data_IF_715502505177
#
_entry.id   IF_715502505177
#
_cell.length_a   1.000
_cell.length_b   1.000
_cell.length_c   1.000
_cell.angle_alpha   90.00
_cell.angle_beta   90.00
_cell.angle_gamma   90.00
#
_symmetry.space_group_name_H-M   'P 1'
#
loop_
_entity.id
_entity.type
_entity.pdbx_description
1 polymer ?
#
# COMPACT_ATOMS: atom_id res chain seq x y z
N UNK A 1 2.07 20.33 3.10
CA UNK A 1 2.98 19.49 2.74
C UNK A 1 3.46 19.27 0.72
N UNK A 2 2.96 19.31 -0.09
CA UNK A 2 3.02 19.47 -1.50
C UNK A 2 3.99 20.21 -1.67
N UNK A 3 4.53 21.85 -1.12
CA UNK A 3 5.69 22.23 -1.65
C UNK A 3 7.34 22.11 -0.58
N UNK A 4 6.78 20.89 -0.17
CA UNK A 4 7.87 19.69 0.95
C UNK A 4 8.46 18.71 0.41
N UNK A 5 7.86 18.09 -0.86
CA UNK A 5 7.87 16.70 -1.23
C UNK A 5 8.90 16.89 -2.76
N UNK A 6 9.95 16.09 -2.83
CA UNK A 6 10.94 16.25 -3.95
C UNK A 6 10.19 15.25 -4.89
N UNK A 7 9.09 14.83 -4.68
CA UNK A 7 8.33 13.88 -5.88
C UNK A 7 6.68 14.57 -5.11
N UNK A 8 5.85 15.69 -5.73
CA UNK A 8 4.39 15.96 -5.96
C UNK A 8 3.54 15.18 -6.85
N UNK A 9 2.72 13.89 -6.45
CA UNK A 9 1.96 13.26 -6.57
C UNK A 9 0.73 13.31 -6.64
N UNK A 10 -0.09 14.14 -5.32
CA UNK A 10 -1.39 14.54 -5.01
C UNK A 10 -2.03 15.46 -5.79
N UNK A 11 -2.14 15.71 -6.77
CA UNK A 11 -3.02 16.24 -7.69
C UNK A 11 -4.41 15.47 -8.25
N UNK A 12 -4.43 14.28 -8.72
CA UNK A 12 -5.28 13.37 -8.78
C UNK A 12 -4.74 12.19 -8.78
N UNK A 13 -6.55 11.26 -8.95
CA UNK A 13 -5.53 9.64 -8.37
C UNK A 13 -5.04 8.85 -9.28
N UNK A 14 -5.30 9.82 -10.67
CA UNK A 14 -3.97 9.41 -11.60
C UNK A 14 -1.93 9.76 -11.44
N UNK A 15 -1.92 10.66 -10.89
CA UNK A 15 -0.75 11.00 -10.92
C UNK A 15 -0.48 10.32 -9.20
N UNK A 16 -1.09 9.97 -8.10
CA UNK A 16 -1.05 9.20 -7.15
C UNK A 16 -0.38 7.52 -7.50
N UNK A 17 -1.03 7.70 -8.11
CA UNK A 17 -0.85 6.11 -8.95
C UNK A 17 0.72 5.94 -9.60
N UNK A 18 1.01 7.33 -10.13
CA UNK A 18 2.09 7.41 -10.66
C UNK A 18 3.12 7.11 -9.73
N UNK A 19 3.34 7.98 -8.66
CA UNK A 19 3.89 7.37 -7.43
C UNK A 19 4.27 6.19 -6.78
N UNK A 20 2.84 5.38 -6.78
CA UNK A 20 3.02 4.26 -6.51
C UNK A 20 3.33 3.38 -7.20
N UNK A 21 2.86 2.88 -8.83
CA UNK A 21 4.39 2.44 -10.05
C UNK A 21 5.40 3.16 -9.82
N UNK A 22 5.67 3.89 -9.63
CA UNK A 22 7.21 4.52 -9.46
C UNK A 22 7.69 3.78 -8.67
N UNK A 23 7.02 3.21 -7.17
CA UNK A 23 7.94 2.90 -6.12
C UNK A 23 7.92 1.57 -6.31
N UNK A 24 6.66 0.95 -6.89
CA UNK A 24 6.63 -0.75 -7.34
C UNK A 24 8.16 -0.97 -8.14
N UNK A 25 8.39 -0.39 -9.47
CA UNK A 25 9.56 -0.02 -10.20
C UNK A 25 10.97 0.03 -9.48
N UNK A 26 11.02 1.08 -8.55
CA UNK A 26 12.14 0.96 -7.51
C UNK A 26 12.35 -0.44 -6.67
N UNK A 27 11.31 -1.10 -6.42
CA UNK A 27 11.26 -2.17 -5.68
C UNK A 27 11.94 -3.62 -6.30
N UNK A 28 11.19 -3.51 -7.61
CA UNK A 28 11.62 -4.37 -8.56
C UNK A 28 13.29 -4.24 -9.29
N UNK A 29 13.76 -3.22 -9.20
CA UNK A 29 15.11 -2.55 -10.09
C UNK A 29 15.78 -3.12 -7.94
N UNK A 30 15.58 -2.85 -7.13
CA UNK A 30 16.15 -3.44 -5.84
C UNK A 30 16.30 -4.82 -5.45
N UNK A 31 15.09 -5.47 -5.75
CA UNK A 31 15.13 -6.88 -5.29
C UNK A 31 16.09 -7.24 -6.39
N UNK A 32 16.40 -7.01 -7.67
CA UNK A 32 17.42 -7.71 -8.85
C UNK A 32 18.58 -7.36 -7.99
N UNK A 33 18.78 -6.33 -7.83
CA UNK A 33 20.32 -5.75 -6.79
C UNK A 33 20.38 -6.83 -6.02
N UNK A 34 19.59 -6.34 -4.94
CA UNK A 34 19.73 -7.68 -3.40
C UNK A 34 20.03 -9.35 -4.05
N UNK A 35 19.27 -9.57 -5.24
CA UNK A 35 19.54 -11.02 -6.00
C UNK A 35 21.05 -11.49 -6.14
N UNK A 36 21.12 -10.45 -7.06
CA UNK A 36 22.75 -10.36 -7.66
C UNK A 36 23.94 -9.92 -6.23
N UNK A 37 23.69 -9.61 -5.61
CA UNK A 37 24.23 -9.07 -4.44
C UNK A 37 24.30 -10.13 -3.06
N UNK A 38 23.01 -11.40 -3.48
CA UNK A 38 23.05 -12.25 -2.16
C UNK A 38 22.61 -11.44 -1.21
N UNK A 39 22.43 -10.68 -1.26
CA UNK A 39 21.56 -9.39 0.32
C UNK A 39 20.35 -9.64 1.01
N UNK A 40 20.40 -10.09 2.33
CA UNK A 40 19.32 -10.48 2.77
C UNK A 40 18.26 -9.15 3.14
N UNK A 41 18.35 -8.32 2.95
CA UNK A 41 17.58 -7.04 3.17
C UNK A 41 18.27 -5.24 2.59
N UNK A 42 17.63 -4.44 3.26
CA UNK A 42 18.11 -3.33 2.46
C UNK A 42 18.29 -2.27 3.86
N UNK A 43 19.39 -1.80 3.58
CA UNK A 43 20.17 -0.64 4.71
C UNK A 43 20.46 0.65 4.13
N UNK A 44 19.30 1.66 4.42
CA UNK A 44 19.42 2.92 4.03
C UNK A 44 20.97 3.38 3.56
N UNK A 45 21.50 4.17 2.78
CA UNK A 45 22.58 4.75 2.44
C UNK A 45 22.78 5.63 1.92
N UNK A 46 23.71 6.97 1.78
CA UNK A 46 23.74 7.84 0.75
C UNK A 46 23.75 7.66 -0.46
N UNK A 47 24.38 6.60 -0.89
CA UNK A 47 24.25 5.99 -2.49
C UNK A 47 22.79 5.15 -2.81
N UNK A 48 22.35 4.79 -1.96
CA UNK A 48 20.96 3.85 -1.77
C UNK A 48 20.07 4.65 -0.99
N UNK A 49 19.39 5.55 -0.71
CA UNK A 49 18.29 6.41 -0.22
C UNK A 49 17.19 5.58 -0.08
N UNK A 50 16.47 5.32 1.63
CA UNK A 50 15.56 5.02 1.52
C UNK A 50 14.42 5.62 0.78
N UNK A 51 13.24 5.02 0.46
CA UNK A 51 12.07 5.61 -0.27
C UNK A 51 10.85 5.76 0.47
N UNK A 52 10.17 6.85 0.52
CA UNK A 52 9.13 7.11 1.66
C UNK A 52 8.19 7.64 0.46
N UNK A 53 6.52 6.90 0.56
CA UNK A 53 5.57 7.65 0.32
C UNK A 53 4.88 8.24 1.40
N UNK A 54 4.28 9.74 1.11
CA UNK A 54 3.43 10.03 2.23
C UNK A 54 2.09 10.29 1.61
N UNK A 55 1.07 9.23 1.62
CA UNK A 55 0.11 9.56 1.34
C UNK A 55 -0.81 10.53 2.34
N UNK A 56 -1.33 11.70 2.25
CA UNK A 56 -2.26 12.27 3.09
C UNK A 56 -3.69 12.25 2.39
N UNK A 57 -4.47 12.10 3.16
CA UNK A 57 -5.90 11.13 3.04
C UNK A 57 -6.02 10.15 2.25
N UNK A 58 -5.44 9.18 2.98
CA UNK A 58 -4.83 7.88 1.81
C UNK A 58 -6.54 6.86 1.59
N UNK A 59 -7.60 7.10 2.23
CA UNK A 59 -8.92 6.92 1.95
C UNK A 59 -9.11 7.44 0.49
N UNK A 60 -8.58 8.74 -0.23
CA UNK A 60 -9.16 9.25 -1.53
C UNK A 60 -7.93 8.66 -2.55
N UNK A 61 -6.95 8.22 -2.23
CA UNK A 61 -5.72 7.92 -3.12
C UNK A 61 -6.08 5.94 -3.07
N UNK A 62 -6.05 5.22 -1.97
CA UNK A 62 -6.03 4.06 -2.18
C UNK A 62 -7.39 3.66 -2.32
N UNK A 63 -7.25 3.17 -3.81
CA UNK A 63 -9.37 3.08 -4.51
C UNK A 63 -8.99 2.23 -5.30
N UNK A 64 -9.65 1.60 -6.07
CA UNK A 64 -10.21 0.42 -7.28
C UNK A 64 -9.30 0.92 -8.41
N UNK A 65 -9.12 2.08 -8.70
CA UNK A 65 -8.63 2.73 -9.73
C UNK A 65 -7.49 1.66 -10.42
N UNK A 66 -8.11 1.59 -11.67
CA UNK A 66 -6.98 0.48 -12.33
C UNK A 66 -6.73 1.77 -13.89
N UNK A 67 -4.93 1.84 -14.07
CA UNK A 67 -5.16 2.38 -15.21
C UNK A 67 -5.42 1.74 -16.75
N UNK A 68 -5.40 0.80 -16.70
CA UNK A 68 -5.38 -0.29 -17.75
C UNK A 68 -5.64 -1.89 -17.13
N UNK A 69 -6.82 -2.22 -17.36
CA UNK A 69 -7.10 -3.44 -17.18
C UNK A 69 -6.71 -4.67 -17.63
N UNK A 70 -6.17 -4.63 -18.86
CA UNK A 70 -5.58 -5.28 -19.55
C UNK A 70 -4.00 -5.23 -19.70
N UNK A 71 -2.98 -4.71 -18.91
CA UNK A 71 -2.21 -4.64 -18.67
C UNK A 71 -1.79 -5.44 -17.84
N UNK A 72 -0.88 -6.76 -18.29
CA UNK A 72 -0.36 -7.48 -16.97
C UNK A 72 0.65 -7.08 -16.17
N UNK A 73 1.08 -6.00 -16.41
CA UNK A 73 2.07 -5.12 -15.26
C UNK A 73 1.41 -4.63 -14.45
N UNK A 74 2.00 -3.37 -13.79
CA UNK A 74 1.36 -3.06 -12.99
C UNK A 74 0.17 -2.10 -12.87
N UNK A 75 -0.37 -1.33 -14.96
CA UNK A 75 -1.23 -0.74 -14.97
C UNK A 75 -2.50 -1.84 -14.58
N UNK A 76 -2.21 -3.25 -14.54
CA UNK A 76 -3.70 -3.48 -14.42
C UNK A 76 -4.56 -3.85 -12.90
N UNK A 77 -3.44 -3.42 -11.92
CA UNK A 77 -3.67 -3.15 -10.64
C UNK A 77 -4.08 -2.33 -10.21
N UNK A 78 -5.35 -2.21 -8.93
CA UNK A 78 -5.46 -1.51 -8.45
C UNK A 78 -4.37 -0.67 -7.43
N UNK A 79 -4.86 0.90 -7.62
CA UNK A 79 -4.03 1.88 -6.21
C UNK A 79 -3.66 1.02 -4.85
N UNK A 80 -4.94 0.28 -4.61
CA UNK A 80 -4.77 -0.44 -3.08
C UNK A 80 -3.49 -1.73 -3.16
N UNK A 81 -3.72 -2.08 -4.41
CA UNK A 81 -3.60 -3.90 -4.39
C UNK A 81 -1.60 -3.48 -4.69
N UNK A 82 -1.46 -1.90 -5.33
CA UNK A 82 -0.24 -1.61 -5.63
C UNK A 82 0.55 -1.08 -4.27
N UNK A 83 -0.34 -0.40 -3.80
CA UNK A 83 -0.07 -0.05 -1.86
C UNK A 83 0.40 -1.49 -1.03
N UNK A 84 -0.83 -2.35 -1.35
CA UNK A 84 -0.13 -4.16 -0.43
C UNK A 84 1.01 -4.33 -0.62
N UNK A 85 1.20 -4.22 -2.14
CA UNK A 85 2.61 -4.80 -2.51
C UNK A 85 3.73 -4.29 -2.21
N UNK A 86 3.55 -2.87 -1.83
CA UNK A 86 4.71 -1.87 -1.10
C UNK A 86 4.85 -2.09 0.45
N UNK A 87 3.83 -2.28 0.91
CA UNK A 87 3.38 -2.35 2.28
C UNK A 87 4.10 -3.82 2.42
N UNK A 88 3.91 -5.15 1.80
CA UNK A 88 4.22 -6.24 2.47
C UNK A 88 5.85 -6.68 2.09
N UNK A 89 6.15 -5.93 0.61
CA UNK A 89 7.53 -6.14 0.05
C UNK A 89 8.69 -4.93 0.07
N UNK A 90 8.30 -4.05 0.78
CA UNK A 90 8.97 -2.90 0.64
C UNK A 90 10.09 -2.50 1.69
N UNK A 91 9.83 -3.29 3.29
CA UNK A 91 10.91 -3.52 4.11
C UNK A 91 12.29 -3.88 3.89
N UNK A 92 11.85 -5.03 2.73
CA UNK A 92 13.54 -5.62 1.96
C UNK A 92 14.24 -5.37 1.03
N UNK A 93 13.59 -3.35 0.72
CA UNK A 93 14.36 -3.10 -0.27
C UNK A 93 14.21 -1.60 -0.07
N UNK A 94 13.79 -1.13 1.14
CA UNK A 94 13.80 0.49 1.46
C UNK A 94 12.83 1.26 1.34
N UNK A 95 11.49 0.30 0.85
CA UNK A 95 10.21 1.38 0.64
C UNK A 95 9.75 1.40 1.26
N UNK A 96 8.95 2.13 1.63
CA UNK A 96 8.15 2.67 3.07
C UNK A 96 7.14 3.57 2.76
N UNK A 97 5.52 3.27 3.53
CA UNK A 97 4.08 3.99 3.23
C UNK A 97 4.25 4.51 4.60
N UNK A 98 3.91 5.57 4.25
CA UNK A 98 3.30 6.68 5.50
C UNK A 98 1.75 7.14 5.09
N UNK A 99 1.22 6.40 5.59
CA UNK A 99 -0.74 7.12 5.26
C UNK A 99 -1.30 7.49 6.39
N UNK A 100 -2.15 8.72 6.01
CA UNK A 100 -3.13 9.26 6.94
C UNK A 100 -4.00 9.79 6.60
N UNK A 101 -5.16 9.86 7.68
CA UNK A 101 -6.68 9.29 7.21
C UNK A 101 -7.30 10.02 8.41
N UNK A 102 -8.41 11.09 7.93
CA UNK A 102 -9.48 10.99 8.53
C UNK A 102 -10.63 10.17 8.79
N UNK A 103 -10.76 9.14 8.08
CA UNK A 103 -11.45 7.73 8.16
C UNK A 103 -11.02 6.56 8.63
N UNK A 104 -11.15 6.48 9.60
CA UNK A 104 -11.10 5.26 10.48
C UNK A 104 -11.34 3.91 10.40
N UNK A 105 -11.91 4.00 8.80
CA UNK A 105 -12.83 2.23 8.76
C UNK A 105 -11.93 1.72 7.77
N UNK A 106 -12.17 0.55 7.01
CA UNK A 106 -11.72 -0.34 6.59
C UNK A 106 -11.34 0.53 4.57
N UNK A 107 -11.82 1.37 4.64
CA UNK A 107 -11.85 2.10 3.42
C UNK A 107 -10.57 3.10 3.20
N UNK A 108 -10.12 3.61 4.81
CA UNK A 108 -8.85 3.92 4.61
C UNK A 108 -7.20 3.23 4.19
N UNK A 109 -7.85 2.13 3.98
CA UNK A 109 -6.71 0.91 3.97
C UNK A 109 -6.99 0.55 2.16
N UNK A 110 -7.60 1.13 1.46
CA UNK A 110 -8.41 0.77 0.16
C UNK A 110 -9.15 -0.31 0.57
N UNK A 111 -10.00 -1.16 1.36
CA UNK A 111 -10.75 -2.03 1.89
C UNK A 111 -9.31 -3.10 1.84
N UNK A 112 -8.18 -2.91 1.82
CA UNK A 112 -7.51 -4.52 1.97
C UNK A 112 -7.39 -4.20 3.64
N UNK A 113 -7.78 -5.78 3.92
CA UNK A 113 -6.93 -6.18 5.67
C UNK A 113 -5.43 -6.64 5.35
N UNK A 114 -5.13 -7.21 4.35
CA UNK A 114 -3.62 -7.39 4.45
C UNK A 114 -2.92 -5.95 4.38
N UNK A 115 -3.47 -4.89 3.86
CA UNK A 115 -2.92 -3.60 3.82
C UNK A 115 -2.66 -2.62 5.00
N UNK A 116 -3.97 -3.11 5.63
CA UNK A 116 -4.58 -2.26 6.96
C UNK A 116 -3.48 -3.08 7.85
N UNK A 117 -3.37 -4.42 7.90
CA UNK A 117 -2.19 -5.31 8.92
C UNK A 117 -0.50 -4.93 8.85
N UNK A 118 -0.54 -4.63 7.66
CA UNK A 118 0.70 -4.20 7.15
C UNK A 118 1.11 -2.72 7.71
N UNK A 119 0.18 -1.75 7.26
CA UNK A 119 0.33 -0.63 7.77
C UNK A 119 0.36 -0.01 9.21
N UNK A 120 -0.26 -0.53 10.05
CA UNK A 120 -0.48 -1.11 11.56
C UNK A 120 0.27 -1.68 12.41
N UNK A 121 0.75 -2.93 12.14
CA UNK A 121 1.68 -3.52 12.71
C UNK A 121 3.32 -2.49 13.38
N UNK A 122 2.93 -2.45 15.02
CA UNK A 122 3.70 -1.57 15.10
C UNK A 122 3.96 -0.30 14.98
N UNK A 123 3.68 0.15 13.98
CA UNK A 123 3.87 1.29 13.87
C UNK A 123 2.38 2.58 13.64
N UNK A 124 1.15 1.76 14.21
CA UNK A 124 0.15 2.50 14.20
C UNK A 124 -0.39 3.71 15.19
N UNK A 125 -0.63 4.93 14.83
CA UNK A 125 -0.78 6.57 15.75
C UNK A 125 -2.21 6.98 15.18
N UNK A 126 -2.75 7.03 16.77
CA UNK A 126 -4.14 7.30 16.40
C UNK A 126 -3.98 8.77 17.48
N UNK A 127 -4.88 9.67 16.86
CA UNK A 127 -5.24 11.15 17.18
C UNK A 127 -6.58 11.20 17.95
N UNK A 128 -7.01 12.34 18.23
CA UNK A 128 -8.14 12.42 18.58
C UNK A 128 -9.08 11.96 17.90
N UNK A 129 -10.19 11.84 18.13
CA UNK A 129 -11.36 11.18 17.93
C UNK A 129 -12.35 10.92 18.24
N UNK A 130 -13.64 11.71 17.93
CA UNK A 130 -15.25 11.56 18.84
C UNK A 130 -15.84 10.64 18.24
N UNK A 131 -15.71 9.55 17.24
CA UNK A 131 -16.21 8.59 16.70
C UNK A 131 -15.40 7.27 17.31
N UNK A 132 -15.98 6.18 18.24
CA UNK A 132 -15.53 5.64 19.51
C UNK A 132 -16.09 4.43 18.34
N UNK A 133 -16.30 4.21 17.66
CA UNK A 133 -16.34 2.97 16.14
C UNK A 133 -15.11 2.63 16.03
N UNK A 134 -14.08 4.21 15.29
CA UNK A 134 -12.87 3.59 15.43
C UNK A 134 -11.97 2.88 16.28
N UNK A 135 -12.21 2.50 17.42
CA UNK A 135 -11.40 1.83 18.45
C UNK A 135 -11.58 0.55 18.19
N UNK A 136 -12.48 0.15 17.48
CA UNK A 136 -13.20 -1.39 16.97
C UNK A 136 -12.21 -2.05 15.86
N UNK A 137 -12.06 -1.01 15.34
CA UNK A 137 -11.37 -1.11 13.58
C UNK A 137 -9.80 -1.51 13.83
N UNK A 138 -9.23 -0.94 14.48
CA UNK A 138 -7.79 -0.58 14.91
C UNK A 138 -7.62 -2.21 15.61
N UNK A 139 -6.85 -2.84 14.81
CA UNK A 139 -6.42 -4.36 15.99
C UNK A 139 -5.34 -3.89 17.09
N UNK A 140 -5.84 -4.47 18.05
CA UNK A 140 -5.38 -4.49 19.70
C UNK A 140 -5.05 -3.10 19.97
N UNK A 141 -5.86 -2.58 19.70
CA UNK A 141 -6.43 -1.01 20.61
C UNK A 141 -7.75 -0.98 21.39
N UNK A 142 -7.01 -0.93 22.37
CA UNK A 142 -7.87 -0.74 23.80
C UNK A 142 -7.69 0.65 24.72
N UNK A 143 -7.33 1.63 24.40
CA UNK A 143 -7.18 2.91 24.62
C UNK A 143 -8.77 3.63 23.57
N UNK A 144 -9.31 4.67 24.39
CA UNK A 144 -10.49 5.66 23.71
C UNK A 144 -10.01 6.86 23.33
N UNK A 145 -9.95 7.25 21.58
CA UNK A 145 -9.03 8.41 21.32
C UNK A 145 -9.94 9.50 21.89
N UNK A 146 -11.00 9.59 22.23
CA UNK A 146 -12.16 10.63 22.51
C UNK A 146 -11.46 11.41 23.98
N UNK A 147 -10.82 10.30 24.83
CA UNK A 147 -9.96 10.97 26.08
C UNK A 147 -8.78 11.65 25.72
N UNK A 148 -8.37 11.32 24.43
CA UNK A 148 -6.64 12.70 23.93
C UNK A 148 -7.51 14.21 24.25
N UNK A 149 -6.15 15.35 25.11
CA UNK A 149 -6.61 15.98 25.02
C UNK A 149 -7.37 16.85 23.21
N UNK A 150 -8.28 17.65 22.95
CA UNK A 150 -8.96 18.48 21.60
C UNK A 150 -8.31 19.81 21.22
N UNK A 151 -7.17 19.83 22.53
CA UNK A 151 -6.78 21.20 21.97
C UNK A 151 -5.21 20.50 20.95
N UNK A 152 -4.77 19.49 20.52
CA UNK A 152 -4.08 18.98 19.48
C UNK A 152 -2.96 18.29 19.42
N UNK A 153 -2.24 17.52 18.96
CA UNK A 153 -0.97 17.38 19.42
C UNK A 153 -0.68 16.13 20.54
N UNK A 154 -1.74 15.09 20.31
CA UNK A 154 -2.23 14.09 21.62
C UNK A 154 -2.22 12.61 20.96
N UNK A 155 -1.78 11.63 20.75
CA UNK A 155 -1.84 10.42 20.34
C UNK A 155 -1.39 9.47 21.16
N UNK A 156 -2.29 7.98 20.65
CA UNK A 156 -1.61 6.70 20.86
C UNK A 156 -0.84 6.26 20.33
N UNK A 157 0.08 5.55 20.41
CA UNK A 157 0.49 4.50 19.32
C UNK A 157 -0.40 3.08 19.50
N UNK A 158 -0.11 1.98 18.51
CA UNK A 158 -0.79 1.19 18.84
C UNK A 158 -0.16 -0.01 19.53
N UNK A 159 -0.60 -1.06 20.11
CA UNK A 159 -0.09 -2.10 20.80
C UNK A 159 0.31 -2.52 19.91
N UNK A 160 1.13 -3.50 20.37
CA UNK A 160 2.00 -5.12 19.66
C UNK A 160 1.27 -6.18 20.29
N UNK A 161 1.02 -6.99 19.42
CA UNK A 161 0.94 -8.05 19.59
C UNK A 161 1.76 -9.13 18.89
N UNK A 162 1.86 -10.77 19.18
CA UNK A 162 2.98 -11.36 18.67
C UNK A 162 1.67 -12.35 17.85
N UNK A 163 2.20 -13.39 17.31
CA UNK A 163 1.24 -14.04 16.62
C UNK A 163 0.48 -15.23 17.34
N UNK A 164 0.57 -15.61 18.89
CA UNK A 164 0.04 -16.39 19.87
C UNK A 164 -1.03 -15.07 20.55
N UNK A 165 -1.42 -13.91 19.73
CA UNK A 165 -2.24 -12.86 20.29
C UNK A 165 -2.01 -12.35 21.49
N UNK A 166 -0.87 -12.74 21.98
CA UNK A 166 -0.66 -12.17 23.44
C UNK A 166 0.14 -10.58 23.50
N UNK A 167 0.24 -9.76 24.13
CA UNK A 167 0.01 -8.54 24.39
C UNK A 167 1.84 -8.11 24.56
N UNK A 168 2.47 -7.56 23.72
CA UNK A 168 3.77 -7.29 23.75
C UNK A 168 4.12 -5.88 24.31
N UNK A 169 3.48 -5.08 23.78
CA UNK A 169 3.54 -3.34 24.51
C UNK A 169 2.02 -3.00 24.78
N UNK A 170 1.84 -1.70 25.42
CA UNK A 170 0.87 -1.17 26.06
C UNK A 170 0.51 -0.19 25.20
N UNK A 171 -0.48 0.28 24.75
CA UNK A 171 -1.13 1.86 23.98
C UNK A 171 0.10 2.74 24.29
N UNK A 172 0.76 3.48 24.26
CA UNK A 172 1.59 4.52 24.62
C UNK A 172 0.87 6.21 24.37
N UNK A 173 0.59 7.20 25.44
CA UNK A 173 0.11 8.48 25.02
C UNK A 173 1.59 8.64 24.43
N UNK A 174 1.49 9.78 23.37
CA UNK A 174 2.77 10.95 23.31
C UNK A 174 2.27 11.87 22.89
N UNK A 175 3.18 12.95 23.21
CA UNK A 175 3.15 14.45 22.75
C UNK A 175 3.79 14.69 21.30
N UNK A 176 3.11 14.52 20.30
CA UNK A 176 3.76 14.93 18.77
C UNK A 176 4.46 16.48 19.11
N UNK A 177 5.73 16.60 18.44
CA UNK A 177 6.44 17.85 18.35
C UNK A 177 5.57 18.79 16.97
N UNK A 178 4.86 19.62 17.84
CA UNK A 178 4.71 20.77 17.16
C UNK A 178 5.92 21.61 15.97
N UNK A 179 5.72 21.55 14.89
CA UNK A 179 6.44 22.19 14.05
C UNK A 179 5.75 22.87 13.27
N UNK A 180 5.63 24.37 12.98
CA UNK A 180 4.93 25.23 12.37
C UNK A 180 5.65 25.67 10.66
N UNK A 181 6.63 25.66 10.59
CA UNK A 181 8.12 25.08 9.51
C UNK A 181 8.32 23.72 9.31
N UNK A 182 7.84 22.69 8.61
CA UNK A 182 8.56 21.75 8.29
C UNK A 182 9.77 21.62 7.22
N UNK A 183 10.08 22.86 6.48
CA UNK A 183 10.55 23.31 5.76
C UNK A 183 12.26 23.65 6.09
N UNK A 184 12.25 23.76 7.20
CA UNK A 184 13.06 24.32 8.11
C UNK A 184 13.80 22.84 8.57
N UNK A 185 13.27 21.54 8.91
CA UNK A 185 13.62 20.48 9.41
C UNK A 185 14.18 19.34 8.36
N UNK A 186 13.40 19.99 6.86
CA UNK A 186 13.91 19.21 5.97
C UNK A 186 15.41 19.72 4.81
N UNK A 187 15.07 21.01 5.52
CA UNK A 187 16.41 21.37 5.05
C UNK A 187 17.83 21.13 5.52
N UNK A 188 17.84 20.28 6.83
CA UNK A 188 18.62 19.83 7.88
C UNK A 188 18.86 18.12 7.26
N UNK A 189 17.73 17.80 6.24
CA UNK A 189 17.68 15.97 5.62
C UNK A 189 17.59 16.62 4.17
N UNK A 190 18.66 16.57 3.09
CA UNK A 190 18.75 17.06 2.25
C UNK A 190 18.20 15.67 1.69
N UNK A 191 17.24 16.00 0.33
CA UNK A 191 16.68 14.70 -0.70
C UNK A 191 18.09 14.10 -1.13
N UNK A 192 17.98 12.61 -1.21
CA UNK A 192 18.84 11.95 -1.99
C UNK A 192 18.10 11.75 -3.36
N UNK A 193 18.99 12.11 -4.46
CA UNK A 193 18.36 10.84 -5.85
C UNK A 193 18.55 9.75 -5.73
N UNK A 194 17.82 8.76 -6.26
CA UNK A 194 17.59 7.89 -6.34
C UNK A 194 18.45 7.13 -6.70
N UNK A 195 18.93 5.98 -6.71
CA UNK A 195 20.07 5.16 -7.52
C UNK A 195 19.83 5.35 -8.92
N UNK A 196 20.70 5.26 -9.93
CA UNK A 196 20.64 5.41 -11.71
C UNK A 196 19.73 4.61 -11.91
N UNK A 197 20.17 3.54 -11.55
CA UNK A 197 19.48 1.93 -12.19
C UNK A 197 17.84 2.59 -12.22
N UNK A 198 17.66 2.30 -10.42
CA UNK A 198 16.34 3.20 -9.74
C UNK A 198 15.42 4.10 -10.49
N UNK A 199 15.90 5.17 -10.82
CA UNK A 199 15.64 6.69 -11.85
C UNK A 199 15.30 5.76 -12.79
N UNK A 200 16.31 5.09 -13.55
CA UNK A 200 16.33 4.82 -15.29
C UNK A 200 14.95 3.88 -15.33
N UNK A 201 15.01 2.97 -14.33
CA UNK A 201 13.49 1.73 -14.07
C UNK A 201 12.22 2.94 -14.37
N UNK A 202 12.22 3.84 -13.80
CA UNK A 202 10.82 4.84 -13.46
C UNK A 202 10.92 5.79 -14.70
N UNK A 203 11.92 6.16 -15.38
CA UNK A 203 11.97 7.12 -16.41
C UNK A 203 11.57 6.44 -17.62
N UNK A 204 11.99 4.82 -17.77
CA UNK A 204 11.94 3.82 -18.99
C UNK A 204 9.87 3.87 -18.86
N UNK A 205 9.67 3.55 -17.91
CA UNK A 205 8.03 3.20 -17.50
C UNK A 205 7.41 4.20 -17.40
N UNK A 206 7.59 5.70 -16.96
CA UNK A 206 6.98 6.78 -17.15
C UNK A 206 7.39 7.67 -17.84
N UNK A 207 8.07 7.59 -19.04
CA UNK A 207 8.43 8.55 -19.96
C UNK A 207 8.96 9.42 -19.93
N UNK A 208 10.38 9.69 -18.41
CA UNK A 208 10.90 10.54 -17.91
C UNK A 208 10.17 11.37 -16.99
N UNK A 209 9.73 10.72 -16.41
CA UNK A 209 8.77 11.30 -15.21
C UNK A 209 9.85 11.74 -13.96
N UNK A 210 10.74 11.08 -13.54
CA UNK A 210 11.54 11.02 -12.44
C UNK A 210 12.29 11.93 -12.27
N UNK A 211 13.58 12.17 -13.76
CA UNK A 211 14.36 12.98 -14.11
C UNK A 211 13.81 14.59 -13.88
N UNK A 212 12.76 14.31 -14.47
CA UNK A 212 11.79 15.73 -14.27
C UNK A 212 10.70 16.03 -13.57
N UNK A 213 11.00 15.41 -12.80
CA UNK A 213 10.07 15.41 -11.74
C UNK A 213 9.87 17.42 -10.50
N UNK A 214 10.25 17.71 -11.33
CA UNK A 214 11.12 19.04 -10.61
C UNK A 214 10.60 20.24 -11.52
N UNK A 215 10.91 19.40 -12.63
CA UNK A 215 10.35 20.92 -14.22
C UNK A 215 8.20 20.62 -14.20
N UNK A 216 8.23 19.49 -14.08
CA UNK A 216 6.85 18.85 -14.21
C UNK A 216 5.83 19.22 -13.25
N UNK A 217 6.35 19.28 -11.71
CA UNK A 217 4.92 20.03 -11.05
C UNK A 217 5.25 21.50 -11.23
N UNK A 218 6.10 22.24 -11.59
CA UNK A 218 5.97 23.97 -11.36
C UNK A 218 5.23 24.40 -13.16
N UNK A 219 5.82 23.75 -13.64
CA UNK A 219 4.71 24.20 -15.38
C UNK A 219 3.23 23.34 -15.26
N UNK A 220 3.27 22.18 -14.96
CA UNK A 220 2.40 21.50 -15.01
C UNK A 220 0.56 22.28 -13.77
N UNK A 221 1.42 22.99 -12.49
CA UNK A 221 0.77 23.45 -11.60
C UNK A 221 -0.06 24.72 -12.40
N UNK A 222 0.72 25.32 -13.01
CA UNK A 222 0.53 26.88 -13.85
C UNK A 222 -0.55 26.61 -15.16
N UNK A 223 0.06 25.61 -15.55
CA UNK A 223 -0.92 25.31 -16.60
C UNK A 223 -1.94 24.65 -16.56
N UNK A 224 -2.32 23.72 -15.27
CA UNK A 224 -3.88 23.10 -14.79
C UNK A 224 -4.51 24.32 -14.45
N UNK A 225 -4.16 25.27 -13.54
CA UNK A 225 -4.81 26.25 -13.18
C UNK A 225 -5.10 27.30 -13.67
N UNK A 226 -4.60 27.73 -14.94
CA UNK A 226 -4.53 28.67 -16.68
C UNK A 226 -5.77 27.78 -17.04
N UNK A 227 -5.47 26.82 -17.02
CA UNK A 227 -6.69 26.33 -17.96
C UNK A 227 -7.70 25.88 -17.65
N UNK A 228 -8.02 25.82 -16.33
CA UNK A 228 -9.23 25.97 -15.56
C UNK A 228 -9.65 26.86 -15.23
N UNK A 229 -9.03 28.01 -15.12
CA UNK A 229 -9.21 29.62 -15.51
C UNK A 229 -9.97 30.07 -16.55
N UNK A 230 -8.96 29.24 -17.53
CA UNK A 230 -9.55 30.00 -18.89
C UNK A 230 -10.82 28.68 -19.17
N UNK A 231 -10.89 27.50 -19.06
CA UNK A 231 -12.45 26.56 -19.16
C UNK A 231 -13.26 27.28 -18.72
N UNK A 232 -13.76 27.81 -17.32
CA UNK A 232 -14.55 28.42 -16.27
C UNK A 232 -14.69 29.36 -16.90
N UNK A 233 -14.24 30.64 -17.82
CA UNK A 233 -13.92 31.99 -18.29
C UNK A 233 -14.78 30.98 -19.12
N UNK A 234 -14.65 30.27 -19.86
CA UNK A 234 -15.48 30.11 -21.23
C UNK A 234 -16.86 29.42 -20.93
N UNK A 235 -17.43 29.91 -20.18
CA UNK A 235 -18.54 28.79 -19.53
C UNK A 235 -18.29 26.90 -19.82
N UNK A 236 -17.27 26.76 -20.17
CA UNK A 236 -17.19 25.27 -20.79
C UNK A 236 -16.64 24.75 -18.89
N UNK A 237 -17.07 25.41 -18.06
CA UNK A 237 -16.91 24.13 -16.76
C UNK A 237 -18.49 24.19 -16.26
N UNK A 238 -19.41 22.95 -16.05
CA UNK A 238 -20.37 22.82 -15.38
C UNK A 238 -20.76 23.61 -13.70
N UNK A 239 -20.96 24.31 -13.56
CA UNK A 239 -20.76 25.03 -11.82
C UNK A 239 -20.84 23.89 -10.75
N UNK A 240 -22.00 22.74 -11.30
CA UNK A 240 -22.12 21.85 -10.35
C UNK A 240 -20.85 20.43 -10.26
N UNK A 241 -19.71 20.42 -11.67
CA UNK A 241 -18.51 20.18 -11.76
C UNK A 241 -17.41 20.05 -11.25
N UNK A 242 -18.33 22.03 -11.20
CA UNK A 242 -16.32 23.12 -10.55
C UNK A 242 -16.79 22.83 -8.98
N UNK A 243 -17.65 22.56 -8.53
CA UNK A 243 -18.64 23.09 -6.82
C UNK A 243 -18.33 21.56 -6.79
N UNK A 244 -19.06 20.03 -6.86
CA UNK A 244 -19.14 19.02 -6.67
C UNK A 244 -18.22 17.87 -7.00
N UNK A 245 -17.57 18.12 -8.20
CA UNK A 245 -16.90 17.18 -9.01
C UNK A 245 -15.48 16.91 -8.95
N UNK A 246 -14.48 15.91 -9.25
CA UNK A 246 -13.19 15.41 -8.54
C UNK A 246 -12.08 16.45 -10.00
N UNK A 247 -12.95 17.80 -10.89
CA UNK A 247 -12.03 18.37 -11.58
C UNK A 247 -12.02 17.84 -12.68
N UNK A 248 -12.10 18.79 -13.71
CA UNK A 248 -11.56 18.31 -15.06
C UNK A 248 -10.47 17.53 -15.66
N UNK A 249 -10.76 16.26 -15.92
CA UNK A 249 -9.51 15.36 -16.80
C UNK A 249 -8.25 15.97 -17.41
N UNK A 250 -7.46 16.86 -17.04
CA UNK A 250 -6.54 17.17 -17.93
C UNK A 250 -6.73 16.40 -19.55
N UNK A 251 -6.81 16.82 -20.60
CA UNK A 251 -7.07 16.41 -21.72
C UNK A 251 -5.49 16.40 -22.13
N UNK A 252 -4.91 15.14 -22.56
CA UNK A 252 -3.56 14.70 -22.68
C UNK A 252 -3.39 15.25 -24.12
N UNK A 253 -2.13 16.38 -24.11
CA UNK A 253 -1.60 16.89 -25.27
C UNK A 253 -1.39 15.95 -26.32
N UNK A 254 -1.53 16.15 -27.63
CA UNK A 254 -1.06 15.61 -28.66
C UNK A 254 -0.03 15.79 -28.81
N UNK A 255 0.73 15.08 -28.88
CA UNK A 255 2.30 14.05 -29.30
C UNK A 255 2.74 15.53 -30.50
N UNK A 256 3.76 16.53 -30.53
CA UNK A 256 4.04 17.21 -32.06
C UNK A 256 5.26 15.90 -32.21
N UNK A 257 4.65 15.55 -33.92
CA UNK A 257 5.83 14.52 -34.56
C UNK A 257 7.09 15.30 -34.66
N UNK A 258 8.41 14.76 -33.76
CA UNK A 258 10.03 14.81 -33.58
C UNK A 258 10.30 13.79 -33.34
N UNK A 259 11.69 13.52 -34.46
CA UNK A 259 12.65 12.73 -34.65
C UNK A 259 12.35 11.32 -34.06
N UNK A 260 13.01 10.64 -34.83
CA UNK A 260 13.12 8.93 -34.93
C UNK A 260 14.30 8.76 -34.28
N UNK A 261 14.48 8.69 -32.73
CA UNK A 261 15.75 7.99 -32.65
C UNK A 261 15.28 6.64 -32.65
N UNK A 262 16.46 5.45 -32.85
CA UNK A 262 16.78 4.34 -32.90
C UNK A 262 16.35 3.65 -31.27
N UNK A 263 15.54 2.78 -31.63
CA UNK A 263 15.00 2.17 -29.86
C UNK A 263 16.40 1.23 -29.81
N UNK A 264 16.66 1.06 -29.29
CA UNK A 264 17.63 0.28 -28.34
C UNK A 264 16.82 -0.51 -28.21
N UNK A 265 16.97 -1.95 -28.60
CA UNK A 265 16.67 -3.27 -28.54
C UNK A 265 15.84 -3.67 -26.61
N UNK A 266 14.84 -3.60 -26.06
CA UNK A 266 14.53 -3.54 -25.08
C UNK A 266 15.14 -5.37 -24.86
N UNK A 267 16.13 -5.12 -23.32
CA UNK A 267 16.43 -6.34 -22.64
C UNK A 267 14.81 -6.88 -22.41
N UNK A 268 14.64 -8.00 -22.23
CA UNK A 268 13.47 -9.06 -21.85
C UNK A 268 13.47 -8.50 -20.39
N UNK A 269 12.61 -7.67 -20.02
CA UNK A 269 12.31 -7.93 -18.63
C UNK A 269 11.55 -9.34 -18.17
N UNK A 270 11.74 -9.25 -16.93
CA UNK A 270 11.24 -10.82 -16.41
C UNK A 270 9.56 -10.83 -16.13
N UNK A 271 8.99 -11.68 -16.79
CA UNK A 271 7.35 -11.73 -16.82
C UNK A 271 7.06 -11.90 -15.14
N UNK A 272 6.03 -11.24 -14.60
CA UNK A 272 5.68 -11.76 -13.09
C UNK A 272 5.15 -12.64 -12.47
N UNK A 273 5.22 -14.06 -13.57
CA UNK A 273 5.30 -15.53 -13.18
C UNK A 273 6.38 -15.84 -13.55
N UNK A 274 7.46 -15.13 -13.74
CA UNK A 274 9.09 -15.58 -13.54
C UNK A 274 9.11 -15.27 -11.74
N UNK A 275 8.93 -13.96 -11.75
CA UNK A 275 9.10 -13.35 -10.18
C UNK A 275 8.72 -14.80 -8.99
N UNK A 276 7.20 -14.84 -9.10
CA UNK A 276 6.22 -15.61 -8.28
C UNK A 276 6.92 -16.83 -8.43
N UNK A 277 7.38 -17.49 -9.39
CA UNK A 277 7.87 -19.00 -9.41
C UNK A 277 9.09 -19.46 -8.73
N UNK A 278 10.31 -18.48 -9.06
CA UNK A 278 11.38 -18.09 -7.67
C UNK A 278 11.30 -18.05 -6.58
N UNK A 279 10.23 -17.46 -6.08
CA UNK A 279 9.86 -17.21 -4.70
C UNK A 279 9.11 -18.58 -4.28
N UNK A 280 8.45 -19.30 -5.06
CA UNK A 280 7.82 -20.60 -4.43
C UNK A 280 9.20 -22.03 -4.03
N UNK A 281 10.67 -21.68 -4.78
CA UNK A 281 11.35 -22.62 -4.56
C UNK A 281 11.79 -22.89 -3.24
N UNK A 282 11.99 -21.30 -2.91
CA UNK A 282 12.85 -21.21 -0.98
C UNK A 282 11.68 -21.15 -0.01
N UNK A 283 10.18 -21.56 -0.34
CA UNK A 283 9.78 -20.78 1.18
C UNK A 283 8.66 -22.19 1.25
N UNK A 284 8.89 -23.49 0.95
CA UNK A 284 8.26 -24.85 1.32
C UNK A 284 8.26 -24.95 3.24
N UNK A 285 8.75 -24.66 3.74
CA UNK A 285 8.87 -23.97 5.30
C UNK A 285 8.21 -23.58 6.00
N UNK A 286 7.45 -22.39 5.77
CA UNK A 286 6.96 -21.33 6.28
C UNK A 286 5.39 -20.65 6.74
N UNK A 287 4.58 -21.89 7.08
CA UNK A 287 3.44 -22.04 6.72
C UNK A 287 3.30 -21.94 8.48
N UNK A 288 3.12 -20.84 9.29
CA UNK A 288 2.89 -20.10 10.69
C UNK A 288 1.94 -21.02 11.05
N UNK A 289 1.65 -22.25 11.77
CA UNK A 289 0.08 -23.11 12.24
C UNK A 289 0.01 -22.40 13.98
N UNK A 290 1.44 -21.73 14.22
CA UNK A 290 1.45 -21.82 15.90
C UNK A 290 -0.04 -21.30 16.35
N UNK A 291 -0.31 -21.83 17.49
CA UNK A 291 -1.26 -21.23 18.02
C UNK A 291 -3.01 -21.26 18.16
N UNK A 292 -3.04 -22.40 16.89
CA UNK A 292 -4.21 -22.91 16.51
C UNK A 292 -5.13 -23.19 18.15
N UNK A 293 -6.21 -23.59 18.03
CA UNK A 293 -6.87 -24.01 18.79
C UNK A 293 -7.21 -25.65 17.77
N UNK A 294 -7.34 -26.80 19.21
CA UNK A 294 -7.36 -27.79 18.43
C UNK A 294 -8.41 -28.25 16.99
N UNK A 295 -9.45 -27.50 17.70
CA UNK A 295 -10.99 -27.29 16.54
C UNK A 295 -10.50 -26.60 15.26
N UNK A 296 -9.36 -25.45 15.38
CA UNK A 296 -8.94 -25.13 13.99
C UNK A 296 -7.89 -25.54 13.33
N UNK A 297 -7.19 -26.37 14.15
CA UNK A 297 -6.14 -27.07 13.64
C UNK A 297 -6.67 -28.62 12.57
N UNK A 298 -7.97 -28.88 13.30
CA UNK A 298 -8.57 -29.92 12.87
C UNK A 298 -9.21 -29.38 11.53
N UNK A 299 -9.91 -28.18 11.41
CA UNK A 299 -10.32 -28.01 10.16
C UNK A 299 -9.41 -27.50 9.20
N UNK A 300 -8.21 -26.76 9.41
CA UNK A 300 -6.79 -26.26 8.88
C UNK A 300 -6.43 -28.05 8.34
N UNK A 301 -6.21 -28.55 8.70
CA UNK A 301 -5.97 -30.57 8.33
C UNK A 301 -6.92 -31.02 7.53
N UNK A 302 -8.20 -30.91 7.56
CA UNK A 302 -9.22 -31.35 6.46
C UNK A 302 -9.31 -31.06 5.48
N UNK A 303 -8.95 -29.04 5.31
CA UNK A 303 -8.97 -28.83 4.12
C UNK A 303 -7.52 -29.02 3.23
N UNK A 304 -6.13 -28.92 3.97
CA UNK A 304 -5.05 -29.37 3.55
C UNK A 304 -5.13 -30.86 3.43
N UNK A 305 -5.85 -31.69 3.91
CA UNK A 305 -6.47 -32.92 3.25
C UNK A 305 -7.31 -33.52 2.02
N UNK A 306 -7.83 -32.01 1.51
CA UNK A 306 -8.57 -31.56 0.25
C UNK A 306 -10.48 -32.28 0.75
N UNK A 307 -10.44 -31.25 1.67
CA UNK A 307 -12.11 -31.54 2.02
C UNK A 307 -12.60 -30.20 1.65
N UNK A 308 -13.01 -29.54 0.51
CA UNK A 308 -13.49 -28.17 0.05
C UNK A 308 -14.41 -27.62 0.49
N UNK A 309 -15.82 -28.63 0.68
CA UNK A 309 -16.60 -27.88 1.04
C UNK A 309 -16.88 -27.53 3.08
N UNK A 310 -17.49 -26.95 3.34
CA UNK A 310 -17.52 -26.10 4.54
C UNK A 310 -18.55 -27.38 5.57
N UNK A 311 -19.23 -27.60 4.92
CA UNK A 311 -20.90 -28.63 5.19
C UNK A 311 -20.08 -29.74 5.71
N UNK A 312 -19.47 -30.33 4.90
CA UNK A 312 -18.90 -31.75 5.06
C UNK A 312 -17.52 -32.16 6.32
N UNK A 313 -16.68 -31.17 6.54
CA UNK A 313 -15.90 -30.78 7.44
C UNK A 313 -16.72 -31.11 8.89
N UNK A 314 -17.26 -30.81 9.62
CA UNK A 314 -18.15 -31.45 10.72
C UNK A 314 -18.09 -32.88 10.96
N UNK A 315 -18.79 -33.58 9.83
CA UNK A 315 -18.82 -35.47 9.97
C UNK A 315 -17.35 -35.91 9.50
N UNK A 316 -16.41 -35.05 8.35
CA UNK A 316 -14.92 -35.49 9.18
C UNK A 316 -14.20 -35.42 10.81
N UNK A 317 -14.80 -34.12 10.65
CA UNK A 317 -13.50 -34.03 12.14
C UNK A 317 -14.44 -34.42 13.39
N UNK A 318 -15.74 -34.60 13.52
CA UNK A 318 -16.84 -34.76 14.39
C UNK A 318 -16.93 -33.92 15.58
N UNK A 319 -17.47 -32.43 14.88
CA UNK A 319 -17.32 -31.08 15.55
C UNK A 319 -18.69 -30.47 15.20
N UNK A 320 -18.86 -30.06 15.41
CA UNK A 320 -20.73 -29.29 15.93
C UNK A 320 -20.63 -28.20 15.00
N UNK A 321 -21.47 -27.96 13.48
CA UNK A 321 -21.42 -27.28 12.65
C UNK A 321 -21.15 -25.94 13.10
N UNK A 322 -21.45 -24.89 13.90
CA UNK A 322 -20.74 -23.92 14.65
C UNK A 322 -19.34 -23.69 14.93
N UNK A 323 -19.19 -24.88 15.52
CA UNK A 323 -17.53 -24.99 15.81
C UNK A 323 -16.51 -24.69 14.74
N UNK A 324 -17.12 -25.45 13.45
CA UNK A 324 -16.37 -25.33 12.46
C UNK A 324 -16.79 -23.83 11.57
N UNK A 325 -17.75 -23.40 11.65
CA UNK A 325 -17.75 -22.01 10.84
C UNK A 325 -17.21 -20.99 11.55
N UNK A 326 -17.13 -21.24 13.14
CA UNK A 326 -16.14 -20.01 13.70
C UNK A 326 -14.63 -20.17 13.30
N UNK A 327 -14.04 -21.82 13.38
CA UNK A 327 -12.87 -21.89 13.56
C UNK A 327 -12.46 -21.32 11.52
N UNK A 328 -12.91 -22.02 10.92
CA UNK A 328 -13.09 -21.14 9.46
C UNK A 328 -12.94 -19.88 9.55
N UNK A 329 -14.05 -18.84 9.91
CA UNK A 329 -14.07 -17.66 9.88
C UNK A 329 -12.29 -17.18 10.43
N UNK A 330 -11.60 -17.71 11.85
CA UNK A 330 -10.56 -17.58 12.26
C UNK A 330 -9.70 -17.94 11.39
N UNK A 331 -9.12 -19.16 10.65
CA UNK A 331 -8.13 -19.67 9.27
C UNK A 331 -8.27 -18.38 8.21
N UNK A 332 -9.61 -17.76 7.64
CA UNK A 332 -9.67 -17.31 7.28
C UNK A 332 -8.76 -15.85 7.19
N UNK A 333 -9.26 -15.20 8.33
CA UNK A 333 -8.69 -14.02 8.91
C UNK A 333 -7.19 -14.05 8.89
N UNK A 334 -6.85 -15.29 9.33
CA UNK A 334 -5.34 -15.46 9.69
C UNK A 334 -4.99 -15.90 8.23
N UNK A 335 -5.68 -15.68 7.25
CA UNK A 335 -4.98 -16.50 5.93
C UNK A 335 -4.27 -17.47 5.39
N UNK A 336 -4.71 -18.27 6.10
CA UNK A 336 -4.37 -19.88 6.45
C UNK A 336 -5.28 -20.86 5.40
N UNK A 337 -6.38 -20.30 5.16
CA UNK A 337 -7.41 -21.29 4.74
C UNK A 337 -8.20 -19.60 3.26
N UNK A 338 -9.36 -19.85 2.55
CA UNK A 338 -9.60 -18.80 1.17
C UNK A 338 -10.76 -19.05 1.53
N UNK A 339 -11.97 -18.63 0.81
CA UNK A 339 -13.45 -18.90 0.28
C UNK A 339 -12.77 -19.29 -1.56
N UNK A 340 -12.87 -20.45 -1.77
CA UNK A 340 -12.85 -20.04 -3.42
C UNK A 340 -13.85 -19.80 -4.14
N UNK A 341 -15.11 -20.50 -3.71
CA UNK A 341 -16.54 -20.18 -4.18
C UNK A 341 -17.45 -20.20 -2.60
N UNK A 342 -18.75 -19.68 -2.63
CA UNK A 342 -19.69 -20.02 -1.93
C UNK A 342 -19.88 -21.45 -0.99
N UNK A 343 -19.13 -21.64 0.37
CA UNK A 343 -19.24 -22.67 1.09
C UNK A 343 -17.69 -23.57 0.46
N UNK A 344 -17.23 -23.22 -0.43
CA UNK A 344 -15.76 -23.90 -0.75
C UNK A 344 -14.64 -23.34 -0.15
N UNK A 345 -13.72 -24.10 0.58
CA UNK A 345 -12.60 -23.49 1.10
C UNK A 345 -11.49 -24.47 0.74
N UNK A 346 -10.21 -23.67 0.02
CA UNK A 346 -8.78 -23.89 -0.22
C UNK A 346 -8.16 -23.48 0.30
N UNK A 347 -6.39 -24.04 0.88
CA UNK A 347 -5.62 -23.17 1.54
C UNK A 347 -5.14 -21.66 0.81
N UNK A 348 -4.89 -21.23 1.76
CA UNK A 348 -4.24 -19.79 1.62
C UNK A 348 -3.30 -20.15 0.32
N UNK A 349 -2.51 -19.93 -0.44
CA UNK A 349 -1.63 -19.38 -1.08
C UNK A 349 -0.36 -19.51 -0.03
N UNK A 350 0.73 -19.94 -0.30
CA UNK A 350 2.04 -19.74 0.60
C UNK A 350 2.24 -18.44 0.95
N UNK A 351 1.81 -17.81 2.48
CA UNK A 351 2.90 -16.69 2.60
C UNK A 351 3.96 -16.76 2.22
N UNK A 352 4.22 -15.49 1.67
CA UNK A 352 6.17 -15.29 1.65
C UNK A 352 6.46 -14.68 2.60
N UNK A 353 7.25 -15.56 3.39
CA UNK A 353 7.94 -14.83 4.77
C UNK A 353 8.81 -13.52 4.86
#
# INVERSE_FOLDING_TARGET
MAANADWDCSESAAKARQGLEAACAVMKMRQMHNKAAQAKGFTPSSTRPGLVLIIDESHLVLTDYVRNKKDPGFGGMTNAALAELIGRTGRKVGVALICASQDTTLNAFGNSGPLRSSLLRGNGVVMFSTNRISAGILPNFSADPSKLPDDGGYAYSLETTDASGAKHSRAATFRAAYQEDFGTDLARYPVRPLEEDSATVIDLYQTGAYRRRHEITAEAKADAVAAGIAAFKRGEVDIDEFLFGDGPAATPATPSAGAAFDVPVLQVVPSLADLVAVEADDDEDLIDTSGLTPVQTAVFEAVRDGVTRTSDIPDVIGRSRRAVYNARDVLIERGLVVEADRGELGLAPPRAA
#
